data_IF_134416528420
#
_entry.id   IF_134416528420
#
_cell.length_a   1.000
_cell.length_b   1.000
_cell.length_c   1.000
_cell.angle_alpha   90.00
_cell.angle_beta   90.00
_cell.angle_gamma   90.00
#
_symmetry.space_group_name_H-M   'P 1'
#
loop_
_entity.id
_entity.type
_entity.pdbx_description
1 polymer ?
#
# COMPACT_ATOMS: atom_id res chain seq x y z
N UNK A 1 -15.11 5.51 26.77
CA UNK A 1 -16.24 5.71 25.81
C UNK A 1 -15.81 7.37 25.31
N UNK A 2 -15.80 8.30 25.80
CA UNK A 2 -15.70 9.57 25.34
C UNK A 2 -14.42 10.19 25.13
N UNK A 3 -13.47 9.67 26.19
CA UNK A 3 -11.70 9.41 26.24
C UNK A 3 -11.39 8.80 24.84
N UNK A 4 -11.75 7.84 24.68
CA UNK A 4 -11.20 6.83 23.65
C UNK A 4 -12.00 7.11 22.29
N UNK A 5 -13.17 7.76 22.00
CA UNK A 5 -13.55 8.61 20.77
C UNK A 5 -12.29 10.03 20.47
N UNK A 6 -12.46 10.65 21.69
CA UNK A 6 -10.98 11.94 21.14
C UNK A 6 -9.53 11.26 20.91
N UNK A 7 -9.15 9.94 21.41
CA UNK A 7 -7.78 9.29 21.37
C UNK A 7 -8.23 8.95 20.24
N UNK A 8 -9.19 8.44 19.58
CA UNK A 8 -9.26 7.96 17.60
C UNK A 8 -9.19 9.18 16.75
N UNK A 9 -10.06 10.03 17.13
CA UNK A 9 -10.07 11.22 16.89
C UNK A 9 -8.33 12.27 16.02
N UNK A 10 -7.67 11.93 17.31
CA UNK A 10 -6.73 12.53 17.31
C UNK A 10 -5.42 11.93 16.57
N UNK A 11 -5.59 10.52 16.71
CA UNK A 11 -5.07 9.39 15.82
C UNK A 11 -5.15 9.60 14.48
N UNK A 12 -6.48 9.50 14.31
CA UNK A 12 -6.98 10.40 12.59
C UNK A 12 -6.74 11.72 11.94
N UNK A 13 -6.90 12.62 12.59
CA UNK A 13 -6.03 13.41 12.33
C UNK A 13 -4.54 13.72 12.00
N UNK A 14 -4.19 13.22 13.06
CA UNK A 14 -2.19 12.95 13.04
C UNK A 14 -2.33 11.84 11.56
N UNK A 15 -3.32 10.94 11.05
CA UNK A 15 -2.42 10.40 9.97
C UNK A 15 -2.92 11.63 9.19
N UNK A 16 -3.97 11.72 8.94
CA UNK A 16 -4.57 12.89 7.46
C UNK A 16 -2.83 14.09 7.68
N UNK A 17 -2.62 14.99 8.85
CA UNK A 17 -1.13 15.72 8.62
C UNK A 17 -0.35 14.81 8.20
N UNK A 18 0.41 13.41 8.75
CA UNK A 18 1.27 12.88 8.53
C UNK A 18 1.51 12.45 6.91
N UNK A 19 -0.27 11.98 5.91
CA UNK A 19 -0.46 11.84 4.90
C UNK A 19 -0.24 13.10 3.80
N UNK A 20 -0.36 14.28 4.40
CA UNK A 20 -0.65 15.22 3.54
C UNK A 20 1.44 16.15 3.23
N UNK A 21 1.50 15.34 4.70
CA UNK A 21 3.21 16.27 4.61
C UNK A 21 4.03 15.13 3.48
N UNK A 22 3.60 13.80 3.63
CA UNK A 22 4.31 12.88 2.35
C UNK A 22 3.70 13.24 1.12
N UNK A 23 2.89 13.53 0.84
CA UNK A 23 2.43 14.19 -0.49
C UNK A 23 3.13 15.47 -0.66
N UNK A 24 3.21 16.41 -0.23
CA UNK A 24 4.32 17.76 -0.17
C UNK A 24 5.46 17.74 -0.56
N UNK A 25 5.43 16.35 0.88
CA UNK A 25 6.97 15.78 0.25
C UNK A 25 7.52 15.56 -0.93
N UNK A 26 6.53 14.77 -1.56
CA UNK A 26 6.40 13.82 -3.21
C UNK A 26 6.50 14.93 -4.58
N UNK A 27 5.87 15.81 -3.42
CA UNK A 27 5.38 16.61 -4.88
C UNK A 27 6.22 18.04 -5.32
N UNK A 28 7.36 18.36 -4.21
CA UNK A 28 8.03 19.19 -4.15
C UNK A 28 9.77 18.52 -4.52
N UNK A 29 10.02 17.03 -4.55
CA UNK A 29 11.07 16.32 -3.94
C UNK A 29 10.66 15.40 -5.10
N UNK A 30 10.93 15.45 -6.29
CA UNK A 30 10.68 14.60 -7.65
C UNK A 30 12.22 14.15 -8.16
N UNK A 31 12.93 14.80 -7.33
CA UNK A 31 14.76 14.86 -7.59
C UNK A 31 15.18 14.02 -6.47
N UNK A 32 14.79 13.78 -5.45
CA UNK A 32 14.84 13.22 -4.03
C UNK A 32 14.82 12.11 -3.22
N UNK A 33 15.31 10.64 -4.09
CA UNK A 33 14.92 10.08 -3.38
C UNK A 33 16.38 9.30 -2.75
N UNK A 34 16.22 8.72 -1.72
CA UNK A 34 17.47 8.67 -0.71
C UNK A 34 17.62 6.95 -0.90
N UNK A 35 18.31 6.66 -2.53
CA UNK A 35 18.57 5.17 -2.64
C UNK A 35 19.51 4.78 -1.99
N UNK A 36 19.25 3.11 -1.78
CA UNK A 36 20.03 2.45 -1.01
C UNK A 36 19.84 0.99 -1.15
N UNK A 37 20.63 -0.15 -1.41
CA UNK A 37 20.77 -1.24 -1.82
C UNK A 37 19.64 -1.87 -0.20
N UNK A 38 18.75 -2.25 -0.89
CA UNK A 38 17.70 -3.05 0.22
C UNK A 38 17.37 -4.62 -0.05
N UNK A 39 17.06 -5.29 0.42
CA UNK A 39 16.66 -6.42 0.85
C UNK A 39 15.23 -6.91 0.21
N UNK A 40 14.62 -6.59 -0.83
CA UNK A 40 13.15 -6.48 -0.53
C UNK A 40 12.56 -7.97 -0.08
N UNK A 41 12.97 -8.62 -0.19
CA UNK A 41 12.17 -9.98 0.99
C UNK A 41 12.07 -9.63 2.12
N UNK A 42 13.38 -9.32 2.98
CA UNK A 42 13.63 -8.94 4.38
C UNK A 42 12.13 -8.03 4.94
N UNK A 43 12.33 -7.05 3.40
CA UNK A 43 11.54 -5.79 3.93
C UNK A 43 9.93 -5.85 4.12
N UNK A 44 9.51 -6.68 3.48
CA UNK A 44 8.16 -7.66 3.11
C UNK A 44 7.87 -8.02 4.70
N UNK A 45 8.99 -9.09 4.43
CA UNK A 45 8.57 -10.00 6.00
C UNK A 45 8.40 -8.92 6.93
N UNK A 46 9.35 -8.12 7.74
CA UNK A 46 9.24 -6.97 8.70
C UNK A 46 7.98 -6.32 8.84
N UNK A 47 7.31 -5.76 7.66
CA UNK A 47 6.44 -4.89 7.02
C UNK A 47 4.87 -6.12 7.63
N UNK A 48 4.67 -7.32 7.23
CA UNK A 48 4.05 -8.44 7.83
C UNK A 48 3.71 -8.58 9.04
N UNK A 49 4.90 -8.83 9.56
CA UNK A 49 5.45 -9.18 10.91
C UNK A 49 4.72 -8.47 11.65
N UNK A 50 4.53 -6.37 11.36
CA UNK A 50 4.08 -5.57 11.85
C UNK A 50 3.00 -5.44 12.11
N UNK A 51 2.04 -5.93 10.66
CA UNK A 51 0.84 -5.91 9.96
C UNK A 51 0.00 -7.10 10.93
N UNK A 52 0.53 -8.62 10.73
CA UNK A 52 -0.05 -9.36 11.57
C UNK A 52 -0.78 -9.20 12.96
N UNK A 53 -0.76 -8.31 13.78
CA UNK A 53 -1.50 -8.27 14.96
C UNK A 53 -3.05 -7.90 14.60
N UNK A 54 -2.79 -6.77 14.18
CA UNK A 54 -4.11 -6.13 13.13
C UNK A 54 -4.84 -6.98 11.97
N UNK A 55 -3.96 -7.46 11.35
CA UNK A 55 -4.87 -8.45 10.61
C UNK A 55 -5.56 -9.84 11.46
N UNK A 56 -5.02 -10.44 12.32
CA UNK A 56 -5.47 -11.60 13.43
C UNK A 56 -6.96 -10.58 13.83
N UNK A 57 -6.59 -9.38 14.31
CA UNK A 57 -7.65 -8.85 15.73
C UNK A 57 -9.35 -8.48 14.05
N UNK A 58 -8.67 -8.58 13.16
CA UNK A 58 -9.96 -8.88 11.60
C UNK A 58 -10.29 -10.29 11.96
N UNK A 59 -9.57 -11.15 12.07
CA UNK A 59 -9.85 -12.26 11.78
C UNK A 59 -9.57 -12.61 10.06
N UNK A 60 -8.36 -12.17 9.63
CA UNK A 60 -7.73 -12.14 8.46
C UNK A 60 -6.49 -12.76 8.01
N UNK A 61 -6.51 -13.87 7.09
CA UNK A 61 -4.84 -14.79 7.09
C UNK A 61 -3.99 -14.09 6.27
N UNK A 62 -2.88 -13.53 6.86
CA UNK A 62 -1.67 -13.02 5.82
C UNK A 62 -0.81 -14.51 5.93
N UNK A 63 -0.43 -14.48 4.12
CA UNK A 63 -0.04 -15.35 3.30
C UNK A 63 1.32 -14.70 3.02
N UNK A 64 2.58 -15.06 2.94
CA UNK A 64 3.87 -14.39 2.52
C UNK A 64 4.44 -15.49 1.37
N UNK A 65 4.48 -15.23 0.48
CA UNK A 65 5.28 -16.47 -1.06
C UNK A 65 6.00 -15.30 -1.30
N UNK A 66 7.34 -16.06 -1.02
CA UNK A 66 8.83 -15.48 -1.97
C UNK A 66 9.51 -16.27 -2.56
N UNK A 67 9.21 -15.90 -4.05
CA UNK A 67 9.17 -16.89 -5.34
C UNK A 67 11.28 -16.98 -5.71
N UNK A 68 11.60 -15.97 -5.30
CA UNK A 68 13.50 -15.33 -5.64
C UNK A 68 13.56 -14.40 -4.75
N UNK A 69 14.91 -14.32 -3.73
CA UNK A 69 15.70 -13.35 -3.57
C UNK A 69 16.15 -11.97 -4.33
N UNK A 70 15.24 -10.24 -3.59
CA UNK A 70 15.33 -9.85 -4.56
C UNK A 70 16.55 -8.40 -3.63
N UNK A 71 17.68 -8.23 -4.57
CA UNK A 71 18.06 -7.43 -4.11
C UNK A 71 17.77 -5.64 -4.77
N UNK A 72 17.29 -4.66 -4.06
CA UNK A 72 17.28 -3.79 -5.47
C UNK A 72 17.82 -2.21 -4.66
N UNK A 73 18.02 -1.24 -5.59
CA UNK A 73 18.74 0.08 -5.80
C UNK A 73 16.97 0.84 -5.58
N UNK A 74 16.34 1.57 -4.49
CA UNK A 74 15.40 1.61 -3.73
C UNK A 74 15.59 2.62 -2.29
N UNK A 75 14.29 3.82 -2.67
CA UNK A 75 14.55 4.35 -1.16
C UNK A 75 13.28 3.49 -0.45
N UNK A 76 13.97 2.84 0.53
CA UNK A 76 13.51 1.79 1.63
C UNK A 76 12.16 2.31 2.35
N UNK A 77 12.45 4.15 2.66
CA UNK A 77 11.46 4.50 3.30
C UNK A 77 9.92 4.14 2.59
N UNK A 78 10.05 4.93 1.10
CA UNK A 78 8.96 5.07 0.19
C UNK A 78 8.51 4.06 0.05
N UNK A 79 9.27 2.49 -0.14
CA UNK A 79 9.17 1.41 -0.96
C UNK A 79 8.47 1.04 0.52
N UNK A 80 8.65 1.17 1.80
CA UNK A 80 8.01 0.66 2.45
C UNK A 80 6.69 1.05 3.12
N UNK A 81 6.46 2.82 2.77
CA UNK A 81 5.04 3.07 2.81
C UNK A 81 3.99 2.69 1.55
N UNK A 82 4.79 2.32 0.32
CA UNK A 82 3.61 1.36 -0.73
C UNK A 82 3.27 0.11 0.18
N UNK A 83 4.02 -0.29 0.19
CA UNK A 83 3.92 -2.19 0.89
C UNK A 83 2.92 -2.00 2.10
N UNK A 84 3.54 -1.27 3.15
CA UNK A 84 2.59 -0.59 3.83
C UNK A 84 0.60 -0.88 3.59
N UNK A 85 1.08 0.32 2.97
CA UNK A 85 -0.28 0.81 2.39
C UNK A 85 -1.43 0.01 1.72
N UNK A 86 -0.36 -0.56 0.89
CA UNK A 86 -1.47 -1.96 -0.02
C UNK A 86 -2.05 -2.52 0.95
N UNK A 87 -1.04 -3.52 2.06
CA UNK A 87 -1.60 -4.47 3.04
C UNK A 87 -2.20 -3.84 4.31
N UNK A 88 -2.45 -2.43 4.28
CA UNK A 88 -3.51 -1.92 5.09
C UNK A 88 -4.62 -1.96 4.42
N UNK A 89 -4.75 -1.62 2.89
CA UNK A 89 -6.13 -1.52 2.55
C UNK A 89 -6.44 -2.78 2.26
N UNK A 90 -5.67 -3.79 1.78
CA UNK A 90 -6.00 -5.54 1.91
C UNK A 90 -6.55 -5.98 3.18
N UNK A 91 -6.03 -5.17 3.97
CA UNK A 91 -6.76 -6.17 5.21
C UNK A 91 -8.24 -5.22 5.72
N UNK A 92 -8.13 -4.26 5.76
CA UNK A 92 -9.47 -2.85 5.73
C UNK A 92 -10.54 -2.86 5.06
N UNK A 93 -10.61 -3.52 3.28
CA UNK A 93 -11.36 -3.48 3.03
C UNK A 93 -11.74 -5.00 2.50
N UNK A 94 -11.27 -6.42 3.26
CA UNK A 94 -12.02 -7.94 3.38
C UNK A 94 -12.66 -8.14 4.02
N UNK A 95 -13.50 -8.73 3.82
CA UNK A 95 -14.78 -10.12 4.45
C UNK A 95 -14.05 -10.43 5.80
N UNK A 96 -15.22 -11.02 6.38
CA UNK A 96 -14.42 -11.80 7.86
C UNK A 96 -14.27 -13.39 6.77
N UNK A 97 -13.27 -13.59 7.91
CA UNK A 97 -12.74 -14.82 7.56
C UNK A 97 -11.86 -14.87 6.38
N UNK A 98 -11.27 -13.73 5.98
CA UNK A 98 -11.11 -13.71 4.55
C UNK A 98 -9.00 -13.97 4.81
N UNK A 99 -8.55 -13.63 3.52
CA UNK A 99 -6.88 -13.70 3.16
C UNK A 99 -6.40 -12.42 2.38
N UNK A 100 -5.54 -12.38 2.80
CA UNK A 100 -4.33 -11.07 2.14
C UNK A 100 -3.25 -11.93 1.79
N UNK A 101 -2.68 -12.40 0.13
CA UNK A 101 -1.93 -12.63 -0.02
C UNK A 101 -0.21 -11.95 -1.00
N UNK A 102 0.89 -11.84 -0.14
CA UNK A 102 1.74 -10.57 -0.81
C UNK A 102 2.63 -11.61 -1.04
N UNK A 103 3.20 -11.30 -2.56
CA UNK A 103 4.16 -12.35 -3.38
C UNK A 103 5.13 -11.74 -3.97
N UNK A 104 6.41 -11.74 -3.68
CA UNK A 104 8.01 -11.00 -4.07
C UNK A 104 8.00 -11.68 -5.09
N UNK A 105 8.58 -11.31 -6.20
CA UNK A 105 9.20 -12.07 -7.22
C UNK A 105 10.37 -11.16 -8.10
N UNK A 106 11.26 -11.56 -9.11
CA UNK A 106 12.01 -10.94 -10.36
C UNK A 106 12.07 -11.67 -11.34
N UNK A 107 12.79 -10.39 -12.28
CA UNK A 107 12.71 -10.87 -13.42
C UNK A 107 14.41 -10.10 -13.32
N UNK A 108 15.27 -9.98 -14.37
CA UNK A 108 16.44 -9.47 -15.14
C UNK A 108 16.52 -8.13 -14.61
N UNK A 109 15.39 -7.27 -14.43
CA UNK A 109 15.41 -6.08 -14.78
C UNK A 109 14.47 -5.49 -14.17
N UNK A 110 13.57 -6.07 -13.15
CA UNK A 110 12.23 -5.66 -12.33
C UNK A 110 11.87 -6.15 -11.02
N UNK A 111 11.68 -5.50 -10.04
CA UNK A 111 11.07 -6.49 -8.77
C UNK A 111 9.40 -6.64 -8.84
N UNK A 112 9.15 -7.24 -8.88
CA UNK A 112 7.07 -7.57 -8.73
C UNK A 112 7.03 -7.49 -7.08
N UNK A 113 5.94 -7.10 -6.19
CA UNK A 113 4.97 -6.95 -5.59
C UNK A 113 3.74 -7.05 -5.74
N UNK A 114 3.10 -8.20 -5.87
CA UNK A 114 1.99 -8.14 -5.49
C UNK A 114 1.05 -8.17 -4.34
N UNK A 115 0.05 -7.77 -3.80
CA UNK A 115 -0.45 -7.84 -2.96
C UNK A 115 -2.28 -8.20 -3.42
N UNK A 116 -2.91 -9.43 -2.87
CA UNK A 116 -4.05 -9.60 -3.77
C UNK A 116 -4.80 -9.75 -2.11
N UNK A 117 -5.81 -9.87 -2.34
CA UNK A 117 -6.92 -9.83 -0.59
C UNK A 117 -8.53 -10.88 -1.79
N UNK A 118 -9.08 -11.16 -0.87
CA UNK A 118 -10.46 -11.80 -1.04
C UNK A 118 -11.97 -10.64 -0.37
N UNK A 119 -11.15 -9.44 -0.67
CA UNK A 119 -12.10 -8.58 0.35
C UNK A 119 -13.40 -8.17 -1.08
N UNK A 120 -13.92 -7.17 -0.51
CA UNK A 120 -14.61 -6.91 -1.21
C UNK A 120 -15.03 -6.42 -3.10
N UNK A 121 -13.56 -6.54 -2.91
CA UNK A 121 -13.60 -5.75 -4.51
C UNK A 121 -13.74 -3.90 -4.90
N UNK A 122 -13.69 -3.93 -5.61
CA UNK A 122 -13.46 -2.08 -6.32
C UNK A 122 -15.09 -2.37 -7.52
N UNK A 123 -15.68 -1.47 -7.55
CA UNK A 123 -16.65 -1.41 -8.89
C UNK A 123 -15.74 -0.97 -9.80
N UNK A 124 -16.22 -1.37 -11.32
CA UNK A 124 -16.14 -1.14 -12.66
C UNK A 124 -15.54 0.67 -12.82
N UNK A 125 -16.60 1.45 -12.25
CA UNK A 125 -16.41 2.75 -12.55
C UNK A 125 -15.80 3.12 -11.78
N UNK A 126 -15.41 2.69 -10.45
CA UNK A 126 -14.78 3.53 -9.33
C UNK A 126 -12.91 3.30 -9.65
N UNK A 127 -12.85 2.32 -10.70
CA UNK A 127 -11.27 1.56 -10.71
C UNK A 127 -10.02 2.78 -11.56
N UNK A 128 -11.13 3.72 -12.24
CA UNK A 128 -10.21 4.60 -12.14
C UNK A 128 -9.73 5.85 -11.55
N UNK A 129 -11.01 6.15 -10.61
CA UNK A 129 -10.77 6.99 -9.04
C UNK A 129 -9.87 6.92 -7.98
N UNK A 130 -9.53 5.28 -8.24
CA UNK A 130 -8.78 5.32 -6.60
C UNK A 130 -7.46 5.61 -6.31
N UNK A 131 -7.08 6.59 -7.33
CA UNK A 131 -5.37 6.78 -6.95
C UNK A 131 -5.69 8.56 -7.04
N UNK A 132 -7.06 8.93 -7.17
CA UNK A 132 -7.85 10.01 -6.95
C UNK A 132 -7.16 10.90 -5.18
N UNK A 133 -6.91 12.30 -4.82
CA UNK A 133 -6.40 12.66 -3.67
C UNK A 133 -8.26 12.56 -3.03
N UNK A 134 -8.16 12.25 -1.76
CA UNK A 134 -9.35 11.98 -0.84
C UNK A 134 -10.16 11.09 -1.81
N UNK A 135 -10.31 10.13 -2.63
CA UNK A 135 -11.51 9.37 -2.94
C UNK A 135 -11.52 8.31 -2.18
N UNK A 136 -12.88 8.07 -2.41
CA UNK A 136 -13.28 6.74 -1.68
C UNK A 136 -14.62 6.52 -2.27
N UNK A 137 -14.61 4.96 -2.66
CA UNK A 137 -15.59 4.48 -3.26
C UNK A 137 -16.67 4.69 -2.85
N UNK A 138 -17.51 4.80 -1.44
CA UNK A 138 -18.41 4.36 -0.64
C UNK A 138 -18.53 5.68 0.48
N UNK A 139 -18.71 6.50 0.40
CA UNK A 139 -19.14 7.80 1.13
C UNK A 139 -20.58 7.21 2.06
N UNK A 140 -21.16 6.41 1.76
CA UNK A 140 -22.26 6.01 2.88
C UNK A 140 -21.60 4.90 3.93
N UNK A 141 -21.32 4.62 4.06
CA UNK A 141 -20.34 3.13 4.80
C UNK A 141 -18.92 3.68 5.22
N UNK A 142 -18.92 5.03 5.12
CA UNK A 142 -17.16 5.57 5.23
C UNK A 142 -17.38 6.26 6.93
N UNK A 143 -18.22 5.99 7.64
CA UNK A 143 -18.21 6.38 9.02
C UNK A 143 -17.71 4.83 9.58
N UNK A 144 -17.79 3.61 9.16
CA UNK A 144 -16.77 2.28 9.77
C UNK A 144 -16.05 2.31 9.16
N UNK A 145 -15.36 2.46 8.08
CA UNK A 145 -14.02 1.80 7.78
C UNK A 145 -13.22 3.48 7.56
N UNK A 146 -12.34 3.45 8.60
CA UNK A 146 -11.41 4.84 8.88
C UNK A 146 -10.81 4.76 7.48
N UNK A 147 -10.21 6.17 7.04
CA UNK A 147 -9.36 6.33 5.75
C UNK A 147 -9.40 7.64 5.47
N UNK A 148 -7.97 8.25 5.00
CA UNK A 148 -7.81 9.88 4.81
C UNK A 148 -8.05 10.17 2.93
N UNK A 149 -7.66 8.28 2.14
CA UNK A 149 -8.66 8.49 0.84
C UNK A 149 -7.25 9.07 0.09
N UNK A 150 -5.56 9.05 0.79
CA UNK A 150 -4.87 9.25 0.32
C UNK A 150 -3.69 8.35 0.00
N UNK A 151 -3.61 7.50 0.66
CA UNK A 151 -2.87 6.28 0.76
C UNK A 151 -2.69 5.54 -0.45
N UNK A 152 -4.01 5.05 -1.72
CA UNK A 152 -3.44 4.88 -2.84
C UNK A 152 -2.61 6.17 -3.69
N UNK A 153 -3.25 7.00 -3.71
CA UNK A 153 -2.22 8.40 -4.49
C UNK A 153 -0.66 8.73 -3.82
N UNK A 154 -0.63 8.30 -2.73
CA UNK A 154 0.55 8.51 -1.68
C UNK A 154 1.78 7.17 -2.42
N UNK A 155 0.73 6.20 -2.62
CA UNK A 155 1.48 4.93 -3.28
C UNK A 155 1.98 5.04 -4.84
N UNK A 156 1.31 5.35 -5.50
CA UNK A 156 1.73 5.77 -6.90
C UNK A 156 2.23 6.79 -7.54
N UNK A 157 1.95 7.54 -6.40
CA UNK A 157 3.44 8.63 -6.45
C UNK A 157 5.00 8.46 -6.27
N UNK A 158 4.81 7.39 -5.10
CA UNK A 158 5.95 6.80 -4.51
C UNK A 158 6.58 5.77 -5.52
N UNK A 159 5.97 4.79 -6.05
CA UNK A 159 6.06 4.13 -7.61
C UNK A 159 6.33 4.53 -8.52
N UNK A 160 6.01 5.89 -8.99
CA UNK A 160 6.30 6.34 -9.90
C UNK A 160 7.42 7.55 -9.95
N UNK A 161 8.05 8.20 -8.95
CA UNK A 161 9.42 8.08 -8.36
C UNK A 161 10.42 7.23 -8.29
N UNK A 162 10.47 6.08 -8.50
CA UNK A 162 11.10 4.93 -8.86
C UNK A 162 11.23 4.09 -10.10
N UNK A 163 10.05 4.84 -11.11
CA UNK A 163 10.11 4.82 -12.52
C UNK A 163 9.51 3.76 -12.67
N UNK A 164 8.81 3.04 -11.66
CA UNK A 164 7.89 2.28 -11.61
C UNK A 164 6.64 1.84 -12.24
N UNK A 165 5.91 0.84 -11.60
CA UNK A 165 4.26 1.06 -12.78
C UNK A 165 3.32 0.17 -11.46
N UNK A 166 1.90 0.51 -11.00
CA UNK A 166 1.68 0.15 -10.26
C UNK A 166 -0.05 -0.40 -11.23
N UNK A 167 -0.70 -1.56 -10.99
CA UNK A 167 -1.71 -2.09 -11.55
C UNK A 167 -2.69 -2.79 -10.45
N UNK A 168 -3.91 -2.64 -10.68
CA UNK A 168 -5.31 -3.06 -9.86
C UNK A 168 -5.83 -3.73 -11.07
N UNK A 169 -6.54 -5.15 -10.46
CA UNK A 169 -7.17 -6.29 -11.07
C UNK A 169 -8.16 -6.26 -9.77
N UNK A 170 -9.23 -5.94 -10.03
CA UNK A 170 -10.61 -5.82 -8.72
C UNK A 170 -12.18 -6.78 -9.53
N UNK A 171 -12.51 -7.32 -8.90
CA UNK A 171 -14.06 -7.53 -9.35
C UNK A 171 -14.85 -7.20 -8.13
N UNK A 172 -15.77 -6.79 -8.25
CA UNK A 172 -16.45 -6.51 -7.31
C UNK A 172 -17.47 -7.77 -6.47
N UNK A 173 -17.22 -7.60 -4.94
CA UNK A 173 -17.25 -9.23 -4.71
C UNK A 173 -16.72 -10.16 -4.28
N UNK A 174 -15.59 -10.13 -5.23
CA UNK A 174 -14.52 -10.93 -5.04
C UNK A 174 -13.02 -10.61 -4.69
N UNK A 175 -12.59 -9.48 -5.01
CA UNK A 175 -11.36 -9.28 -4.16
C UNK A 175 -11.15 -8.18 -5.30
N UNK A 176 -9.17 -7.42 -4.03
CA UNK A 176 -8.39 -7.10 -5.35
C UNK A 176 -6.92 -7.28 -5.52
N UNK A 177 -6.21 -7.19 -6.72
CA UNK A 177 -4.81 -7.39 -6.82
C UNK A 177 -3.91 -6.15 -6.93
N UNK A 178 -3.39 -5.57 -6.65
CA UNK A 178 -2.51 -4.68 -6.43
C UNK A 178 -1.32 -5.51 -7.05
N UNK A 179 -0.43 -4.86 -8.28
CA UNK A 179 0.88 -5.37 -8.61
C UNK A 179 1.82 -4.48 -9.06
N UNK A 180 2.69 -3.91 -7.96
CA UNK A 180 3.98 -3.06 -8.04
C UNK A 180 4.94 -3.53 -8.56
N UNK A 181 5.10 -2.89 -9.55
CA UNK A 181 6.85 -3.47 -10.58
C UNK A 181 7.46 -2.14 -10.25
N UNK A 182 9.08 -2.25 -9.99
CA UNK A 182 10.10 -1.68 -9.87
C UNK A 182 11.60 -1.89 -10.15
N UNK A 183 12.27 -1.01 -11.15
CA UNK A 183 13.36 -1.36 -11.39
C UNK A 183 14.17 -1.90 -10.48
N UNK A 184 15.21 -2.82 -10.35
CA UNK A 184 16.24 -3.09 -9.69
C UNK A 184 17.23 -1.89 -9.42
N UNK A 185 17.74 -1.76 -9.93
CA UNK A 185 18.33 -0.45 -10.22
C UNK A 185 17.95 0.67 -10.93
N UNK A 186 18.29 1.68 -9.91
CA UNK A 186 17.80 3.56 -10.16
C UNK A 186 18.52 4.16 -11.07
N UNK A 187 18.64 4.42 -11.93
CA UNK A 187 19.22 5.26 -12.80
C UNK A 187 18.85 7.10 -12.80
N UNK A 188 19.31 7.60 -12.22
CA UNK A 188 19.00 9.17 -11.97
C UNK A 188 19.18 10.02 -13.15
N UNK A 189 18.30 10.70 -13.55
CA UNK A 189 17.82 11.65 -14.40
C UNK A 189 19.59 12.67 -14.61
N UNK A 190 19.75 12.35 -15.58
CA UNK A 190 21.24 13.86 -15.86
C UNK A 190 20.63 15.15 -16.23
#
# INVERSE_FOLDING_TARGET
EFMEDIAAEIDRENKIINDLLALTKMDRAASDLNISQVDVNMLVELIMRRLRPIAIKRDIELVYESIRPVSAAIDEVKITLVITNLIENAIKYNKEHGWVKVTVDADHQFFTVEVADSGIGIPEDCAEHIYERFYRVDKSHSREIEGTGLGLSITRSAVLMHRGTIKVVSEEGEGTTFTVKIPLTYIAVS
#
